data_IF_044206144512
#
_entry.id   IF_044206144512
#
_cell.length_a   1.000
_cell.length_b   1.000
_cell.length_c   1.000
_cell.angle_alpha   90.00
_cell.angle_beta   90.00
_cell.angle_gamma   90.00
#
_symmetry.space_group_name_H-M   'P 1'
#
loop_
_entity.id
_entity.type
_entity.pdbx_description
1 polymer ?
#
# COMPACT_ATOMS: atom_id res chain seq x y z
N UNK A 1 20.58 4.74 -12.11
CA UNK A 1 21.08 4.63 -10.57
C UNK A 1 21.84 6.10 -10.09
N UNK A 2 22.45 6.48 -10.50
CA UNK A 2 23.10 7.86 -9.81
C UNK A 2 22.13 8.87 -9.62
N UNK A 3 21.20 9.56 -10.64
CA UNK A 3 20.30 10.32 -10.02
C UNK A 3 19.52 9.53 -9.01
N UNK A 4 19.11 8.32 -9.35
CA UNK A 4 17.87 7.75 -7.99
C UNK A 4 18.52 8.19 -6.85
N UNK A 5 19.71 7.64 -6.71
CA UNK A 5 20.59 7.61 -5.62
C UNK A 5 20.66 9.02 -4.69
N UNK A 6 21.07 10.36 -5.71
CA UNK A 6 21.33 11.48 -5.66
C UNK A 6 19.36 11.75 -5.37
N UNK A 7 18.55 11.60 -5.65
CA UNK A 7 17.61 11.49 -5.20
C UNK A 7 16.67 11.26 -4.01
N UNK A 8 17.56 10.22 -3.56
CA UNK A 8 16.77 9.39 -2.20
C UNK A 8 17.90 10.08 -1.34
N UNK A 9 19.27 10.43 -1.45
CA UNK A 9 20.10 11.44 0.09
C UNK A 9 19.43 12.49 0.24
N UNK A 10 19.13 13.36 -0.74
CA UNK A 10 17.79 14.84 -0.91
C UNK A 10 16.79 14.60 -0.14
N UNK A 11 15.80 13.12 0.54
CA UNK A 11 14.71 12.61 0.91
C UNK A 11 13.60 12.73 0.00
N UNK A 12 13.97 12.33 -1.33
CA UNK A 12 12.67 12.17 -2.41
C UNK A 12 11.95 11.18 -2.05
N UNK A 13 12.30 9.96 -1.20
CA UNK A 13 11.05 9.52 -0.63
C UNK A 13 10.21 9.83 0.56
N UNK A 14 10.45 10.84 1.33
CA UNK A 14 9.61 11.45 2.13
C UNK A 14 8.34 12.55 1.05
N UNK A 15 8.97 13.31 0.02
CA UNK A 15 8.54 14.08 -0.21
C UNK A 15 7.55 13.41 -1.23
N UNK A 16 7.53 12.33 -2.01
CA UNK A 16 6.88 11.32 -2.84
C UNK A 16 5.75 11.00 -1.30
N UNK A 17 5.90 10.94 -0.45
CA UNK A 17 5.09 10.06 0.59
C UNK A 17 4.37 11.34 1.29
N UNK A 18 4.41 12.80 1.25
CA UNK A 18 3.90 13.86 1.97
C UNK A 18 3.11 14.42 0.88
N UNK A 19 3.47 14.16 -0.58
CA UNK A 19 2.45 14.55 -1.84
C UNK A 19 1.08 13.99 -1.80
N UNK A 20 0.77 12.60 -1.04
CA UNK A 20 -0.13 11.85 -1.10
C UNK A 20 -0.93 12.51 0.19
N UNK A 21 -0.42 13.40 1.36
CA UNK A 21 -1.38 13.05 2.31
C UNK A 21 -1.41 14.93 2.04
N UNK A 22 -1.17 15.82 0.76
CA UNK A 22 -1.48 17.08 0.76
C UNK A 22 -3.54 17.00 0.31
N UNK A 23 -3.72 18.24 0.55
CA UNK A 23 -4.99 18.09 0.10
C UNK A 23 -5.36 19.26 -1.07
N UNK A 24 -4.05 20.15 -1.41
CA UNK A 24 -4.23 20.52 -2.51
C UNK A 24 -3.72 20.34 -3.81
N UNK A 25 -3.18 19.05 -3.90
CA UNK A 25 -2.76 18.68 -4.92
C UNK A 25 -4.03 17.49 -5.59
N UNK A 26 -3.48 17.49 -7.19
CA UNK A 26 -4.76 16.77 -7.81
C UNK A 26 -4.53 15.34 -7.37
N UNK A 27 -5.43 14.31 -8.02
CA UNK A 27 -5.27 13.19 -7.54
C UNK A 27 -3.78 12.68 -9.28
N UNK A 28 -4.30 13.01 -9.86
CA UNK A 28 -3.08 12.75 -10.99
C UNK A 28 -1.58 13.16 -10.88
N UNK A 29 -1.16 13.97 -9.81
CA UNK A 29 -0.32 14.26 -9.29
C UNK A 29 0.41 13.64 -8.08
N UNK A 30 -0.97 13.27 -7.47
CA UNK A 30 -0.28 11.63 -6.42
C UNK A 30 -0.29 10.61 -6.99
N UNK A 31 -0.83 10.11 -8.24
CA UNK A 31 -0.78 8.95 -8.80
C UNK A 31 0.46 9.10 -9.61
N UNK A 32 0.85 10.21 -9.88
CA UNK A 32 2.66 10.26 -10.77
C UNK A 32 3.31 9.96 -9.17
N UNK A 33 3.09 10.42 -8.13
CA UNK A 33 4.03 10.37 -6.80
C UNK A 33 4.15 8.63 -6.55
N UNK A 34 3.19 7.93 -6.80
CA UNK A 34 2.62 6.20 -6.35
C UNK A 34 3.59 5.78 -7.55
N UNK A 35 3.66 6.34 -8.68
CA UNK A 35 4.80 5.25 -9.45
C UNK A 35 5.89 5.42 -9.77
N UNK A 36 6.05 7.04 -9.19
CA UNK A 36 7.54 6.87 -8.89
C UNK A 36 8.13 6.30 -7.30
N UNK A 37 7.20 6.21 -6.89
CA UNK A 37 7.34 4.76 -5.53
C UNK A 37 7.57 4.04 -6.20
N UNK A 38 6.89 3.38 -6.97
CA UNK A 38 6.85 2.18 -7.69
C UNK A 38 8.44 1.44 -8.15
N UNK A 39 8.49 2.94 -9.02
CA UNK A 39 10.29 2.65 -9.83
C UNK A 39 11.02 2.42 -8.72
N UNK A 40 11.48 3.18 -7.34
CA UNK A 40 12.04 3.19 -6.51
C UNK A 40 12.11 1.98 -6.25
N UNK A 41 10.59 1.26 -5.47
CA UNK A 41 10.63 0.15 -4.51
C UNK A 41 10.86 -1.45 -5.66
N UNK A 42 10.82 -0.84 -6.98
CA UNK A 42 11.36 -2.25 -8.37
C UNK A 42 12.65 -2.03 -8.56
N UNK A 43 13.59 -1.40 -8.00
CA UNK A 43 15.01 -1.06 -8.26
C UNK A 43 15.81 -2.03 -6.91
N UNK A 44 14.96 -2.70 -6.03
CA UNK A 44 15.84 -3.43 -5.42
C UNK A 44 14.79 -3.43 -3.87
N UNK A 45 15.68 -4.33 -3.47
CA UNK A 45 14.97 -4.56 -1.82
C UNK A 45 15.29 -3.77 -0.73
N UNK A 46 16.78 -2.84 -0.67
CA UNK A 46 17.35 -1.87 0.30
C UNK A 46 15.99 -0.55 -0.30
N UNK A 47 15.59 -0.35 -1.29
CA UNK A 47 14.67 1.02 -1.70
C UNK A 47 13.28 0.68 -0.91
N UNK A 48 12.97 -0.88 -1.24
CA UNK A 48 11.81 -1.25 -0.65
C UNK A 48 11.74 -1.08 1.20
N UNK A 49 13.21 -1.51 2.08
CA UNK A 49 13.14 -0.79 3.10
C UNK A 49 13.04 0.54 3.36
N UNK A 50 13.97 0.98 3.04
CA UNK A 50 13.71 2.69 2.80
C UNK A 50 12.35 3.09 2.67
N UNK A 51 11.31 2.85 1.91
CA UNK A 51 9.82 3.03 1.99
C UNK A 51 9.58 2.61 2.85
N UNK A 52 9.22 1.59 3.71
CA UNK A 52 8.77 1.01 4.72
C UNK A 52 9.33 1.92 6.12
N UNK A 53 10.13 2.24 5.99
CA UNK A 53 10.87 2.64 7.16
C UNK A 53 10.70 4.46 7.41
N UNK A 54 10.39 4.99 6.14
CA UNK A 54 9.77 6.06 6.17
C UNK A 54 8.15 6.73 6.24
N UNK A 55 7.74 5.31 6.82
CA UNK A 55 5.96 5.40 7.45
C UNK A 55 5.47 5.21 5.98
N UNK A 56 6.15 4.60 5.03
CA UNK A 56 5.66 4.76 3.59
C UNK A 56 4.47 3.60 3.52
N UNK A 57 3.83 2.44 4.43
CA UNK A 57 3.23 1.78 4.27
C UNK A 57 2.04 2.43 4.83
N UNK A 58 1.93 3.04 5.96
CA UNK A 58 0.79 3.84 6.60
C UNK A 58 0.42 4.97 5.52
N UNK A 59 1.21 5.71 5.32
CA UNK A 59 0.38 6.79 4.36
C UNK A 59 0.05 6.56 2.76
N UNK A 60 0.34 5.10 2.21
CA UNK A 60 -0.11 4.49 0.97
C UNK A 60 -1.31 3.95 1.37
N UNK A 61 -1.33 3.58 2.42
CA UNK A 61 -2.76 2.79 2.82
C UNK A 61 -3.46 3.76 3.20
N UNK A 62 -3.55 4.78 4.17
CA UNK A 62 -4.38 5.73 4.04
C UNK A 62 -4.78 6.31 2.92
N UNK A 63 -3.62 6.80 1.79
CA UNK A 63 -4.07 7.41 0.46
C UNK A 63 -5.76 6.37 -0.23
N UNK A 64 -4.82 4.94 -0.33
CA UNK A 64 -5.99 3.93 -0.65
C UNK A 64 -7.41 3.85 -0.22
N UNK A 65 -7.32 4.12 1.35
CA UNK A 65 -8.83 4.33 1.36
C UNK A 65 -9.51 5.78 1.06
N UNK A 66 -8.99 7.11 0.99
CA UNK A 66 -9.54 8.21 0.75
C UNK A 66 -9.88 8.24 -0.38
N UNK A 67 -8.79 7.94 -1.60
CA UNK A 67 -8.95 8.43 -2.75
C UNK A 67 -10.59 7.75 -3.59
N UNK A 68 -10.54 8.24 -5.01
CA UNK A 68 -11.91 8.41 -5.51
C UNK A 68 -11.40 7.75 -6.59
N UNK A 69 -10.36 7.24 -6.99
CA UNK A 69 -10.53 7.39 -8.48
C UNK A 69 -9.88 5.42 -8.20
N UNK A 70 -10.70 4.77 -9.11
CA UNK A 70 -10.36 3.39 -8.96
C UNK A 70 -9.14 2.64 -9.78
N UNK A 71 -8.86 3.52 -10.74
CA UNK A 71 -7.44 3.50 -11.81
C UNK A 71 -6.21 4.02 -10.59
N UNK A 72 -5.93 4.98 -9.71
CA UNK A 72 -5.28 5.03 -8.57
C UNK A 72 -5.29 4.08 -7.36
N UNK A 73 -6.27 4.11 -7.33
CA UNK A 73 -6.57 2.52 -6.03
C UNK A 73 -5.65 1.38 -6.45
N UNK A 74 -5.64 1.00 -7.75
CA UNK A 74 -5.06 -0.10 -8.22
C UNK A 74 -3.26 -0.06 -8.71
N UNK A 75 -3.28 1.52 -8.81
CA UNK A 75 -1.39 2.02 -8.78
C UNK A 75 -1.18 2.20 -7.29
N UNK A 76 -2.16 2.04 -6.25
CA UNK A 76 -1.72 2.15 -4.96
C UNK A 76 -1.71 0.21 -4.33
N UNK A 77 -2.34 -0.64 -4.60
CA UNK A 77 -2.44 -1.83 -4.56
C UNK A 77 -1.37 -2.77 -5.29
N UNK A 78 -0.26 -2.30 -6.55
CA UNK A 78 0.41 -2.70 -7.10
C UNK A 78 1.82 -2.58 -6.05
N UNK A 79 1.72 -0.99 -5.41
CA UNK A 79 3.08 -0.80 -4.89
C UNK A 79 2.82 -1.59 -3.51
N UNK A 80 1.75 -1.85 -2.98
CA UNK A 80 1.38 -2.44 -1.42
C UNK A 80 2.22 -3.84 -1.91
N UNK A 81 1.82 -4.25 -2.54
CA UNK A 81 2.22 -5.72 -3.23
C UNK A 81 3.19 -5.74 -3.70
N UNK A 82 3.62 -5.02 -4.11
CA UNK A 82 5.28 -5.07 -4.56
C UNK A 82 6.20 -4.72 -3.03
N UNK A 83 5.73 -3.80 -1.71
CA UNK A 83 6.34 -4.02 -0.81
C UNK A 83 6.14 -4.95 -0.10
N UNK A 84 5.37 -5.96 -0.39
CA UNK A 84 5.46 -7.25 0.45
C UNK A 84 6.36 -8.68 -0.17
N UNK A 85 6.61 -8.51 -1.91
CA UNK A 85 7.29 -9.35 -2.16
C UNK A 85 9.13 -8.67 -2.14
N UNK A 86 9.52 -10.22 -1.69
CA UNK A 86 10.92 -10.07 -1.47
C UNK A 86 11.38 -9.08 -0.50
N UNK A 87 10.68 -8.68 0.66
CA UNK A 87 10.99 -7.95 1.98
C UNK A 87 10.53 -8.46 2.94
N UNK A 88 11.79 -8.94 3.33
CA UNK A 88 11.37 -10.13 4.69
C UNK A 88 10.74 -9.33 6.23
N UNK A 89 12.05 -8.16 6.15
CA UNK A 89 11.83 -7.52 6.87
C UNK A 89 10.93 -6.45 7.45
N UNK A 90 9.87 -5.85 6.42
CA UNK A 90 8.97 -5.05 6.51
C UNK A 90 7.58 -5.86 6.02
N UNK A 91 7.21 -7.70 5.76
CA UNK A 91 6.02 -8.01 5.12
C UNK A 91 5.15 -8.18 6.14
N UNK A 92 5.48 -8.22 7.63
CA UNK A 92 4.67 -7.67 8.92
C UNK A 92 3.77 -6.10 8.58
N UNK A 93 4.86 -5.62 8.52
CA UNK A 93 4.02 -4.19 8.67
C UNK A 93 3.22 -4.19 7.48
N UNK A 94 3.44 -3.97 6.07
CA UNK A 94 2.54 -4.17 4.92
C UNK A 94 1.16 -4.73 5.65
N UNK A 95 1.17 -6.19 5.85
CA UNK A 95 0.20 -7.38 6.16
C UNK A 95 -0.78 -6.63 7.59
N UNK A 96 0.36 -5.85 8.02
CA UNK A 96 -0.84 -5.08 9.40
C UNK A 96 -1.63 -4.15 9.00
N UNK A 97 -0.57 -3.63 8.03
CA UNK A 97 -1.29 -2.36 7.15
C UNK A 97 -2.08 -2.38 6.50
N UNK A 98 -2.23 -3.34 5.71
CA UNK A 98 -3.69 -4.08 4.88
C UNK A 98 -5.04 -4.66 5.54
N UNK A 99 -4.51 -5.13 7.16
CA UNK A 99 -5.69 -5.53 7.86
C UNK A 99 -6.06 -4.41 8.32
N UNK A 100 -5.69 -2.83 8.38
CA UNK A 100 -5.91 -1.79 9.12
C UNK A 100 -6.96 -1.26 8.04
N UNK A 101 -6.39 -1.56 6.37
CA UNK A 101 -7.67 -0.98 5.59
C UNK A 101 -8.92 -1.76 5.25
N UNK A 102 -9.37 -2.89 5.99
CA UNK A 102 -10.28 -3.55 5.76
C UNK A 102 -11.73 -3.09 6.62
N UNK A 103 -11.73 -2.11 7.27
CA UNK A 103 -12.52 -1.25 8.23
C UNK A 103 -12.98 0.01 7.06
N UNK A 104 -12.10 0.18 6.02
CA UNK A 104 -12.65 1.46 5.26
C UNK A 104 -14.01 1.50 4.48
N UNK A 105 -14.35 2.81 4.42
CA UNK A 105 -15.45 2.74 3.71
C UNK A 105 -15.75 2.78 1.88
N UNK A 106 -14.47 2.60 1.45
CA UNK A 106 -14.60 2.36 -0.56
C UNK A 106 -14.34 0.93 -0.51
N UNK A 107 -15.55 0.88 -0.92
CA UNK A 107 -15.53 -0.82 -1.34
C UNK A 107 -14.71 -1.52 -2.25
N UNK A 108 -14.16 -0.27 -3.01
CA UNK A 108 -12.89 -0.80 -4.08
C UNK A 108 -11.33 -0.75 -3.14
N UNK A 109 -11.63 -0.04 -2.39
CA UNK A 109 -10.24 0.39 -1.64
C UNK A 109 -10.01 -0.84 -0.59
N UNK A 110 -11.38 -1.57 -0.05
CA UNK A 110 -11.27 -2.59 0.52
C UNK A 110 -10.70 -4.30 0.32
N UNK A 111 -11.90 -4.40 -1.19
CA UNK A 111 -11.64 -5.74 -2.45
C UNK A 111 -10.38 -5.60 -2.48
N UNK A 112 -9.18 -4.24 -2.80
CA UNK A 112 -7.95 -4.47 -3.24
C UNK A 112 -7.02 -4.70 -2.14
N UNK A 113 -7.36 -4.41 -1.12
CA UNK A 113 -6.59 -4.60 0.32
C UNK A 113 -6.30 -6.05 0.57
N UNK A 114 -7.74 -6.57 0.76
CA UNK A 114 -8.35 -8.13 0.05
C UNK A 114 -7.23 -8.58 -0.33
N UNK A 115 -7.22 -9.03 -2.12
CA UNK A 115 -6.70 -9.36 -2.50
C UNK A 115 -4.93 -9.24 -2.23
N UNK A 116 -4.36 -8.40 -1.96
CA UNK A 116 -3.22 -7.96 -1.49
C UNK A 116 -2.99 -9.07 -0.59
N UNK A 117 -4.30 -8.91 0.79
CA UNK A 117 -4.00 -9.78 1.83
C UNK A 117 -3.85 -10.94 1.46
N UNK A 118 -4.58 -11.72 0.69
CA UNK A 118 -4.71 -12.85 0.31
C UNK A 118 -3.06 -13.45 -0.24
N UNK A 119 -2.14 -12.61 -1.28
CA UNK A 119 -1.03 -12.94 -1.92
C UNK A 119 -0.11 -12.77 -0.72
N UNK A 120 -0.14 -11.45 0.24
CA UNK A 120 0.55 -11.65 1.40
C UNK A 120 0.42 -12.97 2.50
N UNK A 121 -0.64 -13.63 2.55
CA UNK A 121 -0.71 -14.51 3.55
C UNK A 121 -0.35 -15.78 3.21
N UNK A 122 -0.15 -15.94 1.80
CA UNK A 122 0.76 -17.13 1.23
C UNK A 122 2.55 -16.83 1.28
N UNK A 123 2.88 -15.40 1.36
CA UNK A 123 4.08 -15.56 1.50
C UNK A 123 4.95 -15.56 2.73
N UNK A 124 4.09 -14.87 3.58
CA UNK A 124 4.03 -14.83 5.34
C UNK A 124 4.13 -15.96 6.16
N UNK A 125 3.04 -16.99 5.51
CA UNK A 125 2.55 -18.37 5.52
C UNK A 125 2.14 -18.31 7.10
N UNK A 126 2.00 -17.46 8.45
CA UNK A 126 1.57 -17.11 9.42
C UNK A 126 0.43 -16.20 9.64
N UNK A 127 -0.59 -16.41 10.20
CA UNK A 127 -1.90 -15.98 10.07
C UNK A 127 -2.10 -15.10 11.64
N UNK A 128 -1.94 -13.39 11.53
CA UNK A 128 -2.34 -12.57 12.51
C UNK A 128 -3.82 -12.91 12.86
N UNK A 129 -3.41 -13.33 14.63
CA UNK A 129 -4.89 -13.58 15.14
C UNK A 129 -6.17 -12.56 14.79
N UNK A 130 -5.96 -11.01 14.57
CA UNK A 130 -6.86 -9.88 13.90
C UNK A 130 -7.18 -10.36 12.87
N UNK A 131 -6.58 -10.68 11.68
CA UNK A 131 -7.20 -11.48 10.86
C UNK A 131 -8.39 -11.85 10.29
N UNK A 132 -9.03 -12.72 11.23
CA UNK A 132 -10.25 -13.25 11.67
C UNK A 132 -11.58 -12.81 11.93
N UNK A 133 -11.28 -11.42 12.83
CA UNK A 133 -12.01 -10.51 13.04
C UNK A 133 -12.28 -9.43 11.61
N UNK A 134 -11.63 -9.16 10.97
CA UNK A 134 -11.78 -8.11 9.77
C UNK A 134 -12.15 -9.29 8.77
N UNK A 135 -11.83 -10.30 8.42
CA UNK A 135 -12.32 -11.06 6.97
C UNK A 135 -13.88 -11.39 7.87
N UNK A 136 -14.54 -11.73 9.48
CA UNK A 136 -15.71 -12.19 9.00
C UNK A 136 -16.62 -10.74 8.49
N UNK A 137 -16.11 -9.35 9.56
CA UNK A 137 -16.82 -8.61 9.00
C UNK A 137 -17.07 -7.97 7.69
N UNK A 138 -15.95 -8.51 6.75
CA UNK A 138 -16.18 -8.03 5.16
C UNK A 138 -17.10 -8.98 5.06
N UNK A 139 -17.25 -10.69 5.19
CA UNK A 139 -18.09 -11.15 5.13
C UNK A 139 -19.49 -11.45 5.49
N UNK A 140 -20.11 -10.23 5.70
CA UNK A 140 -21.14 -9.62 6.46
C UNK A 140 -21.11 -8.25 5.84
N UNK A 141 -20.50 -7.82 5.29
CA UNK A 141 -20.98 -6.37 4.28
C UNK A 141 -21.81 -6.93 2.89
N UNK A 142 -22.49 -5.94 2.40
CA UNK A 142 -23.55 -5.95 1.11
C UNK A 142 -22.86 -5.83 0.37
N UNK A 143 -21.89 -5.73 -0.12
CA UNK A 143 -20.78 -5.34 -1.61
C UNK A 143 -20.50 -6.55 -2.12
N UNK A 144 -20.70 -7.24 -3.04
CA UNK A 144 -20.56 -8.33 -3.19
C UNK A 144 -18.88 -8.49 -3.82
N UNK A 145 -18.51 -7.04 -4.55
CA UNK A 145 -17.49 -7.27 -5.13
C UNK A 145 -16.24 -7.42 -4.13
N UNK A 146 -16.98 -6.96 -2.72
CA UNK A 146 -15.71 -6.98 -1.18
C UNK A 146 -15.49 -8.98 -0.95
N UNK A 147 -17.03 -9.50 -1.03
CA UNK A 147 -16.70 -10.89 -0.69
C UNK A 147 -15.88 -11.87 -2.08
N UNK A 148 -15.83 -11.45 -3.12
CA UNK A 148 -15.46 -11.78 -4.40
C UNK A 148 -14.70 -11.33 -4.71
#
# INVERSE_FOLDING_TARGET
>A
NRYLIEFLEVGGVLTLLEILALNKITEEDKKESIKLLQVIANSGRKYKELICESYGVRSIAEFLAKSKSEETQEEVQVLLDSLIHGNPKYQNQVYKGLIALLPCASPKAQQLALQTLMTAQSIIGTTHPSIVDCVLKVLCTMHLEVQY
#
